data_IF_861995999515
#
_entry.id   IF_861995999515
#
_cell.length_a   1.000
_cell.length_b   1.000
_cell.length_c   1.000
_cell.angle_alpha   90.00
_cell.angle_beta   90.00
_cell.angle_gamma   90.00
#
_symmetry.space_group_name_H-M   'P 1'
#
loop_
_entity.id
_entity.type
_entity.pdbx_description
1 polymer ?
#
# COMPACT_ATOMS: atom_id res chain seq x y z
N UNK A 1 64.90 68.16 4.17
CA UNK A 1 63.74 66.95 2.97
C UNK A 1 63.35 65.83 3.92
N UNK A 2 62.17 65.31 4.02
CA UNK A 2 61.36 64.61 4.47
C UNK A 2 60.59 63.84 3.49
N UNK A 3 60.73 62.39 3.21
CA UNK A 3 59.48 61.84 2.20
C UNK A 3 58.39 61.15 3.45
N UNK A 4 57.34 60.92 3.24
CA UNK A 4 56.11 60.23 3.98
C UNK A 4 56.37 58.60 3.18
N UNK A 5 55.88 58.14 4.33
CA UNK A 5 55.11 56.57 3.94
C UNK A 5 54.28 56.32 3.94
N UNK A 6 53.15 55.93 2.67
CA UNK A 6 51.95 55.49 2.30
C UNK A 6 51.60 54.16 3.02
N UNK A 7 50.88 54.06 4.10
CA UNK A 7 49.93 53.36 4.60
C UNK A 7 49.74 51.82 4.38
N UNK A 8 50.29 50.66 4.17
CA UNK A 8 49.79 49.28 4.11
C UNK A 8 49.16 48.81 5.05
N UNK A 9 47.42 48.79 4.92
CA UNK A 9 46.64 48.44 6.14
C UNK A 9 45.25 48.46 5.03
N UNK A 10 44.50 47.37 5.90
CA UNK A 10 43.03 46.83 5.29
C UNK A 10 43.30 45.52 3.75
N UNK A 11 43.46 44.27 3.95
CA UNK A 11 42.44 43.92 2.69
C UNK A 11 42.96 42.01 3.50
N UNK A 12 43.71 41.52 4.23
CA UNK A 12 43.93 40.05 4.68
C UNK A 12 42.94 39.71 5.84
N UNK A 13 42.47 40.49 6.92
CA UNK A 13 41.52 39.98 7.85
C UNK A 13 40.11 39.86 7.60
N UNK A 14 39.72 40.40 6.39
CA UNK A 14 38.03 39.98 6.44
C UNK A 14 38.05 38.51 6.12
N UNK A 15 38.86 38.12 5.27
CA UNK A 15 39.26 36.95 4.04
C UNK A 15 39.26 35.60 5.12
N UNK A 16 39.43 35.94 6.40
CA UNK A 16 40.08 34.51 7.55
C UNK A 16 38.51 34.78 8.15
N UNK A 17 37.46 35.72 8.41
CA UNK A 17 36.16 35.08 9.36
C UNK A 17 34.94 34.63 8.68
N UNK A 18 35.26 34.26 6.95
CA UNK A 18 34.14 33.82 6.51
C UNK A 18 34.65 32.52 6.15
N UNK A 19 35.05 31.64 6.02
CA UNK A 19 36.04 30.59 5.88
C UNK A 19 35.12 30.11 6.69
N UNK A 20 34.56 29.84 8.05
CA UNK A 20 34.50 28.66 9.63
C UNK A 20 33.33 28.86 9.31
N UNK A 21 32.04 28.69 8.43
CA UNK A 21 30.92 28.70 8.44
C UNK A 21 30.15 27.96 7.13
N UNK A 22 31.34 27.32 6.54
CA UNK A 22 30.67 26.43 5.38
C UNK A 22 30.94 25.20 6.53
N UNK A 23 30.06 25.03 6.92
CA UNK A 23 29.88 23.57 8.02
C UNK A 23 29.83 22.79 6.52
N UNK A 24 30.50 21.30 6.63
CA UNK A 24 30.19 20.32 5.53
C UNK A 24 28.58 19.94 5.64
N UNK A 25 27.38 20.08 5.16
CA UNK A 25 26.31 19.12 4.69
C UNK A 25 27.03 17.80 4.27
N UNK A 26 27.52 17.22 5.04
CA UNK A 26 27.92 15.57 4.48
C UNK A 26 26.31 15.35 4.60
N UNK A 27 25.97 14.83 3.24
CA UNK A 27 24.99 13.97 2.83
C UNK A 27 25.54 12.82 3.31
N UNK A 28 24.64 12.44 4.80
CA UNK A 28 24.54 11.56 5.75
C UNK A 28 23.62 9.77 4.62
N UNK A 29 24.70 9.42 4.26
CA UNK A 29 24.58 8.35 3.29
C UNK A 29 23.59 7.30 3.42
N UNK A 30 22.07 7.78 3.04
CA UNK A 30 21.46 7.05 3.42
C UNK A 30 21.10 5.33 3.37
N UNK A 31 20.65 5.04 4.32
CA UNK A 31 21.35 3.29 4.45
C UNK A 31 20.36 2.41 3.51
N UNK A 32 21.51 1.86 2.74
CA UNK A 32 21.32 1.33 1.39
C UNK A 32 20.24 0.36 1.89
N UNK A 33 18.88 0.32 0.61
CA UNK A 33 17.54 -0.45 0.77
C UNK A 33 17.95 -1.75 0.53
N UNK A 34 17.98 -2.90 1.68
CA UNK A 34 18.25 -4.22 1.51
C UNK A 34 16.97 -5.20 1.35
N UNK A 35 16.94 -6.00 -0.07
CA UNK A 35 15.91 -7.10 -0.32
C UNK A 35 15.46 -7.74 0.91
N UNK A 36 14.46 -7.56 2.01
CA UNK A 36 13.66 -8.39 2.46
C UNK A 36 12.48 -9.14 2.18
N UNK A 37 12.68 -10.59 1.78
CA UNK A 37 12.50 -11.31 1.40
C UNK A 37 10.69 -11.51 1.34
N UNK A 38 9.99 -12.06 0.42
CA UNK A 38 8.40 -12.45 1.16
C UNK A 38 8.25 -13.40 1.86
N UNK A 39 9.52 -14.34 2.34
CA UNK A 39 9.29 -15.30 3.33
C UNK A 39 9.14 -14.81 4.89
N UNK A 40 9.44 -13.25 5.21
CA UNK A 40 9.77 -12.96 6.09
C UNK A 40 8.76 -12.88 6.94
N UNK A 41 8.67 -13.53 8.32
CA UNK A 41 7.72 -13.35 8.88
C UNK A 41 7.28 -12.01 9.93
N UNK A 42 7.61 -11.16 9.79
CA UNK A 42 6.98 -9.65 9.83
C UNK A 42 6.53 -9.02 8.88
N UNK A 43 6.02 -9.48 7.51
CA UNK A 43 5.59 -9.08 6.39
C UNK A 43 3.47 -9.78 6.98
N UNK A 44 2.75 -9.13 6.70
CA UNK A 44 1.33 -9.53 7.02
C UNK A 44 0.84 -9.20 5.78
N UNK A 45 0.36 -10.46 4.75
CA UNK A 45 -0.41 -10.98 3.82
C UNK A 45 -1.83 -11.19 4.25
N UNK A 46 -2.40 -10.40 3.38
CA UNK A 46 -4.15 -10.45 3.44
C UNK A 46 -4.87 -10.67 2.94
N UNK A 47 -5.78 -12.14 2.67
CA UNK A 47 -6.50 -12.26 1.31
C UNK A 47 -6.60 -13.50 0.10
N UNK A 48 -6.83 -14.07 -0.71
CA UNK A 48 -6.23 -15.83 -1.19
C UNK A 48 -5.07 -15.75 -1.75
N UNK A 49 -3.76 -16.33 -1.54
CA UNK A 49 -2.91 -16.10 -2.11
C UNK A 49 -1.51 -17.09 -1.93
N UNK A 50 -1.17 -17.92 -3.11
CA UNK A 50 -0.52 -19.00 -3.48
C UNK A 50 1.06 -18.52 -2.68
N UNK A 51 1.46 -19.66 -2.17
CA UNK A 51 2.86 -19.67 -1.15
C UNK A 51 3.41 -20.67 -1.80
N UNK A 52 2.98 -21.06 -2.89
CA UNK A 52 3.67 -22.47 -3.45
C UNK A 52 5.60 -22.14 -3.54
N UNK A 53 5.93 -20.84 -3.90
CA UNK A 53 7.49 -20.39 -3.14
C UNK A 53 6.88 -19.49 -2.41
N UNK A 54 6.77 -19.32 -1.25
CA UNK A 54 7.02 -18.54 0.01
C UNK A 54 8.12 -17.51 -0.41
N UNK A 55 8.84 -17.08 -1.22
CA UNK A 55 9.75 -16.03 -1.49
C UNK A 55 9.67 -15.23 -2.57
N UNK A 56 8.12 -15.87 -3.45
CA UNK A 56 7.50 -15.37 -4.55
C UNK A 56 6.18 -15.50 -4.50
N UNK A 57 5.44 -15.59 -3.79
CA UNK A 57 3.96 -15.20 -3.50
C UNK A 57 2.74 -14.65 -4.38
N UNK A 58 1.96 -15.48 -4.79
CA UNK A 58 1.08 -15.07 -5.93
C UNK A 58 -0.27 -14.68 -5.55
N UNK A 59 -1.12 -13.57 -6.26
CA UNK A 59 -1.98 -12.96 -6.13
C UNK A 59 -2.71 -12.37 -7.12
N UNK A 60 -4.10 -12.66 -7.00
CA UNK A 60 -5.06 -12.51 -8.63
C UNK A 60 -6.14 -11.57 -7.85
N UNK A 61 -6.79 -11.89 -6.79
CA UNK A 61 -7.93 -10.89 -6.76
C UNK A 61 -7.28 -9.26 -6.37
N UNK A 62 -8.51 -8.21 -6.70
CA UNK A 62 -8.27 -7.22 -6.33
C UNK A 62 -8.62 -7.38 -4.22
N UNK A 63 -8.13 -6.51 -3.62
CA UNK A 63 -8.26 -6.58 -2.26
C UNK A 63 -7.45 -7.12 -1.34
N UNK A 64 -6.61 -7.66 -2.07
CA UNK A 64 -5.62 -8.78 -1.56
C UNK A 64 -4.44 -7.48 -1.27
N UNK A 65 -3.82 -7.78 0.50
CA UNK A 65 -2.83 -6.33 0.97
C UNK A 65 -2.12 -6.84 1.22
N UNK A 66 -0.69 -6.41 1.26
CA UNK A 66 0.26 -6.66 2.17
C UNK A 66 1.00 -5.67 2.96
N UNK A 67 1.09 -5.64 4.38
CA UNK A 67 1.39 -4.87 5.56
C UNK A 67 3.14 -5.37 5.91
N UNK A 68 3.44 -4.21 6.10
CA UNK A 68 4.30 -4.35 6.62
C UNK A 68 5.28 -2.92 8.01
N UNK A 69 5.93 -2.85 8.68
CA UNK A 69 6.44 -2.06 9.65
C UNK A 69 7.61 -1.76 9.43
N UNK A 70 8.46 -0.48 8.72
CA UNK A 70 9.88 -0.53 8.09
C UNK A 70 10.45 0.60 9.21
N UNK A 71 12.36 0.33 9.70
CA UNK A 71 12.78 1.55 10.11
C UNK A 71 13.29 2.41 8.98
N UNK A 72 13.49 3.30 8.91
CA UNK A 72 14.08 4.24 8.34
C UNK A 72 13.30 5.05 7.32
N UNK A 73 14.28 6.42 6.59
CA UNK A 73 13.87 7.33 5.83
C UNK A 73 12.88 6.94 4.51
N UNK A 74 12.93 5.68 4.07
CA UNK A 74 12.57 5.61 2.81
C UNK A 74 12.03 3.61 2.60
N UNK A 75 11.40 2.96 1.73
CA UNK A 75 11.00 1.73 1.30
C UNK A 75 10.51 1.87 -0.43
N UNK A 76 10.97 0.60 -0.55
CA UNK A 76 10.61 -0.04 -2.03
C UNK A 76 9.54 -1.18 -1.75
N UNK A 77 8.90 -1.33 -2.81
CA UNK A 77 8.07 -2.75 -3.14
C UNK A 77 9.19 -3.46 -4.37
N UNK A 78 9.36 -4.51 -4.35
CA UNK A 78 9.63 -5.85 -5.34
C UNK A 78 8.89 -6.69 -5.85
N UNK A 79 7.83 -6.37 -7.18
CA UNK A 79 7.09 -7.06 -7.82
C UNK A 79 7.08 -7.52 -9.05
N UNK A 80 6.79 -8.51 -8.97
CA UNK A 80 6.68 -8.82 -10.48
C UNK A 80 5.05 -9.15 -11.38
N UNK A 81 4.79 -8.53 -12.36
CA UNK A 81 3.70 -8.64 -12.79
C UNK A 81 3.10 -9.95 -13.96
N UNK A 82 2.25 -10.48 -14.37
CA UNK A 82 2.34 -11.74 -15.49
C UNK A 82 2.42 -11.15 -16.31
N UNK A 83 1.73 -9.57 -16.77
CA UNK A 83 1.63 -9.03 -18.06
C UNK A 83 0.44 -9.93 -18.94
N UNK A 84 -0.93 -10.30 -18.40
CA UNK A 84 -1.51 -11.16 -19.07
C UNK A 84 -1.85 -11.11 -20.48
N UNK A 85 -2.23 -9.69 -20.76
CA UNK A 85 -2.78 -9.39 -21.71
C UNK A 85 -1.29 -8.24 -22.64
N UNK A 86 -0.26 -8.18 -22.01
CA UNK A 86 0.57 -7.47 -22.50
C UNK A 86 0.94 -6.03 -22.66
N UNK A 87 -0.54 -5.48 -22.82
CA UNK A 87 -0.91 -4.03 -22.46
C UNK A 87 -1.80 -3.43 -21.52
N UNK A 88 -2.05 -4.69 -20.89
CA UNK A 88 -3.20 -4.40 -19.64
C UNK A 88 -2.06 -4.63 -18.38
N UNK A 89 -2.14 -3.89 -17.14
CA UNK A 89 -1.01 -3.93 -16.51
C UNK A 89 -1.69 -3.68 -15.07
N UNK A 90 -1.33 -4.61 -13.69
CA UNK A 90 -1.79 -4.32 -12.37
C UNK A 90 -1.27 -2.89 -12.11
N UNK A 91 -2.26 -2.38 -11.12
CA UNK A 91 -2.15 -1.60 -10.18
C UNK A 91 -2.45 -1.48 -8.77
N UNK A 92 -1.68 -1.01 -8.24
CA UNK A 92 -1.32 -0.83 -6.43
C UNK A 92 -2.07 0.05 -5.87
N UNK A 93 -2.81 0.04 -5.00
CA UNK A 93 -2.76 1.06 -4.14
C UNK A 93 -1.73 1.49 -2.54
N UNK A 94 -1.53 2.21 -2.51
CA UNK A 94 -0.48 2.20 -1.15
C UNK A 94 -0.64 3.61 -0.36
N UNK A 95 -0.48 2.93 1.03
CA UNK A 95 -1.02 3.81 2.02
C UNK A 95 0.84 3.61 3.06
N UNK A 96 1.18 4.80 3.19
CA UNK A 96 1.90 4.77 4.31
C UNK A 96 1.41 5.80 5.44
N UNK A 97 1.54 5.19 6.60
CA UNK A 97 1.48 5.69 7.88
C UNK A 97 -0.59 5.62 7.70
N UNK A 98 -0.91 6.92 8.45
CA UNK A 98 -2.27 7.38 7.84
C UNK A 98 -2.24 8.07 7.08
N UNK A 99 -1.35 8.47 6.11
CA UNK A 99 -1.06 9.26 4.83
C UNK A 99 -2.27 8.96 3.69
N UNK A 100 -2.42 9.75 3.35
CA UNK A 100 -3.11 9.63 1.83
C UNK A 100 -2.85 8.39 1.33
N UNK A 101 -3.79 7.55 0.33
CA UNK A 101 -3.46 6.72 -0.42
C UNK A 101 -3.16 6.88 -1.56
N UNK A 102 -1.92 6.63 -2.40
CA UNK A 102 -2.19 6.64 -3.67
C UNK A 102 -1.56 5.47 -4.98
N UNK A 103 -1.59 5.76 -5.92
CA UNK A 103 -1.77 4.68 -6.83
C UNK A 103 -0.58 4.65 -7.96
N UNK A 104 0.09 3.12 -7.89
CA UNK A 104 0.87 3.02 -8.69
C UNK A 104 0.53 1.93 -9.79
N UNK A 105 0.60 2.43 -10.99
CA UNK A 105 0.85 0.99 -11.95
C UNK A 105 2.20 0.60 -12.09
N UNK A 106 2.13 -1.34 -12.21
CA UNK A 106 3.18 -1.57 -13.04
C UNK A 106 3.80 -1.60 -14.25
N UNK A 107 4.89 -1.23 -14.43
CA UNK A 107 5.41 -1.19 -16.22
C UNK A 107 6.11 -1.71 -16.64
N UNK A 108 6.37 -3.18 -16.06
CA UNK A 108 6.82 -4.66 -16.64
C UNK A 108 6.75 -5.95 -15.89
N UNK A 109 7.79 -6.78 -16.74
CA UNK A 109 7.25 -7.98 -15.48
C UNK A 109 8.33 -8.13 -14.66
N UNK A 110 8.85 -6.89 -14.25
CA UNK A 110 9.46 -6.86 -12.59
C UNK A 110 9.94 -5.48 -12.83
N UNK A 111 9.00 -5.17 -11.43
CA UNK A 111 9.09 -3.77 -10.88
C UNK A 111 9.50 -3.57 -9.78
N UNK A 112 10.76 -2.43 -9.50
CA UNK A 112 10.87 -1.79 -7.96
C UNK A 112 10.51 -0.36 -8.11
N UNK A 113 9.22 -0.56 -7.27
CA UNK A 113 8.54 0.39 -7.25
C UNK A 113 8.81 1.21 -5.51
N UNK A 114 9.14 2.78 -5.46
CA UNK A 114 9.43 3.57 -4.30
C UNK A 114 8.10 3.68 -3.72
N UNK A 115 7.72 3.55 -2.49
CA UNK A 115 6.73 3.19 -2.01
C UNK A 115 6.90 4.14 -0.35
N UNK A 116 7.83 4.82 -0.12
CA UNK A 116 8.16 5.99 0.55
C UNK A 116 9.42 6.74 0.75
N UNK A 117 9.96 7.45 0.51
CA UNK A 117 11.46 8.28 0.59
C UNK A 117 10.99 9.63 1.63
N UNK A 118 12.37 10.23 1.42
CA UNK A 118 12.53 11.48 2.44
C UNK A 118 11.59 11.89 4.04
N UNK A 119 11.02 10.45 4.10
CA UNK A 119 10.48 10.24 5.55
C UNK A 119 11.73 10.44 6.55
N UNK A 120 11.16 11.33 8.14
CA UNK A 120 12.13 11.67 8.80
C UNK A 120 12.39 9.69 9.55
N UNK A 121 14.01 10.01 10.16
CA UNK A 121 14.05 8.04 10.57
C UNK A 121 12.92 7.93 12.36
N UNK A 122 13.08 7.17 11.75
CA UNK A 122 11.79 6.17 12.48
C UNK A 122 10.91 4.88 12.06
N UNK A 123 9.96 4.58 12.93
CA UNK A 123 9.05 3.24 12.61
C UNK A 123 7.91 4.02 11.74
N UNK A 124 7.76 3.35 10.54
CA UNK A 124 6.97 3.90 9.44
C UNK A 124 6.01 2.44 8.82
N UNK A 125 4.63 2.33 9.07
CA UNK A 125 4.28 1.37 8.05
C UNK A 125 3.70 1.67 6.90
N UNK A 126 3.50 0.32 6.02
CA UNK A 126 3.34 0.84 4.98
C UNK A 126 2.07 -0.55 4.39
N UNK A 127 1.38 -0.26 3.62
CA UNK A 127 0.30 -1.15 3.40
C UNK A 127 0.57 -1.10 1.49
N UNK A 128 0.35 -2.00 0.96
CA UNK A 128 0.15 -2.20 -0.42
C UNK A 128 -1.33 -3.25 -0.80
N UNK A 129 -2.02 -2.39 -1.91
CA UNK A 129 -3.20 -3.49 -2.08
C UNK A 129 -3.69 -3.75 -3.56
N UNK A 130 -3.48 -4.78 -3.93
CA UNK A 130 -4.14 -5.01 -5.66
C UNK A 130 -5.18 -4.57 -5.79
N UNK A 131 -5.53 -3.17 -6.99
CA UNK A 131 -6.40 -2.91 -7.05
C UNK A 131 -7.36 -3.44 -8.12
N UNK A 132 -6.65 -4.33 -9.32
CA UNK A 132 -7.14 -4.62 -10.53
C UNK A 132 -7.49 -6.33 -10.00
N UNK A 133 -8.38 -6.02 -10.46
CA UNK A 133 -9.50 -7.52 -10.85
C UNK A 133 -8.35 -9.22 -10.92
N UNK A 134 -8.80 -9.90 -10.60
CA UNK A 134 -8.16 -11.29 -11.40
C UNK A 134 -8.10 -11.41 -12.76
N UNK A 135 -8.93 -11.18 -13.53
CA UNK A 135 -8.78 -10.98 -15.07
C UNK A 135 -7.76 -10.26 -15.55
N UNK A 136 -6.71 -9.32 -15.06
CA UNK A 136 -6.06 -9.12 -14.84
C UNK A 136 -4.63 -9.31 -15.28
N UNK A 137 -4.29 -10.70 -14.41
CA UNK A 137 -3.30 -11.29 -13.83
C UNK A 137 -2.92 -11.55 -12.80
N UNK A 138 -1.55 -12.20 -12.38
CA UNK A 138 -1.18 -11.83 -11.32
C UNK A 138 -0.23 -10.83 -10.59
N UNK A 139 -0.27 -10.29 -9.15
CA UNK A 139 0.80 -9.99 -8.71
C UNK A 139 1.78 -11.39 -7.98
N UNK A 140 3.04 -11.32 -8.32
CA UNK A 140 4.35 -12.30 -7.55
C UNK A 140 5.31 -11.29 -6.85
N UNK A 141 5.11 -10.95 -5.90
CA UNK A 141 5.44 -10.49 -4.70
C UNK A 141 7.19 -10.91 -4.02
N UNK A 142 7.74 -10.28 -4.05
CA UNK A 142 9.38 -10.33 -4.34
C UNK A 142 10.05 -10.12 -2.79
N UNK A 143 9.30 -8.76 -2.21
CA UNK A 143 9.96 -8.57 -1.14
C UNK A 143 9.74 -7.25 -0.64
N UNK A 144 10.04 -6.09 0.22
CA UNK A 144 10.51 -4.82 0.04
C UNK A 144 11.66 -4.21 0.70
N UNK A 145 11.90 -3.59 -0.28
CA UNK A 145 13.18 -2.83 -0.13
C UNK A 145 13.16 -1.56 1.07
N UNK A 146 14.15 -2.22 2.08
CA UNK A 146 14.14 -0.91 3.38
C UNK A 146 15.63 -1.08 4.35
N UNK A 147 15.59 -0.22 4.98
CA UNK A 147 17.00 -0.47 6.49
C UNK A 147 17.10 -1.53 7.17
N UNK A 148 15.81 -1.72 7.73
CA UNK A 148 15.21 -2.83 8.18
C UNK A 148 13.48 -2.94 8.06
N UNK A 149 12.93 -4.26 8.62
CA UNK A 149 11.79 -4.46 9.28
C UNK A 149 11.32 -4.54 10.51
N UNK A 150 10.28 -4.31 11.43
CA UNK A 150 9.60 -4.10 12.30
C UNK A 150 8.90 -5.21 12.61
N UNK A 151 8.83 -5.25 13.67
CA UNK A 151 7.45 -6.37 14.23
C UNK A 151 5.73 -5.37 13.69
N UNK A 152 5.41 -6.01 13.13
CA UNK A 152 3.81 -5.36 13.46
C UNK A 152 2.51 -5.31 14.59
N UNK A 153 1.64 -4.75 14.42
CA UNK A 153 0.86 -5.32 15.58
C UNK A 153 -0.38 -6.70 14.91
N UNK A 154 -0.40 -7.72 16.01
CA UNK A 154 -1.53 -8.64 15.69
C UNK A 154 -2.39 -8.66 14.50
N UNK A 155 -2.66 -9.27 13.87
CA UNK A 155 -3.61 -9.02 13.20
C UNK A 155 -5.35 -9.42 13.47
N UNK A 156 -6.32 -8.26 13.10
CA UNK A 156 -7.61 -8.49 13.57
C UNK A 156 -8.13 -9.99 14.00
N UNK A 157 -8.52 -10.55 15.11
CA UNK A 157 -8.99 -11.78 15.40
C UNK A 157 -10.70 -12.68 14.26
N UNK A 158 -11.07 -11.06 13.87
CA UNK A 158 -12.22 -11.25 13.50
C UNK A 158 -11.77 -11.41 11.77
N UNK A 159 -12.03 -11.72 10.88
CA UNK A 159 -12.06 -11.82 9.17
C UNK A 159 -13.22 -11.52 8.62
N UNK A 160 -13.46 -11.16 7.25
CA UNK A 160 -14.56 -11.10 6.42
C UNK A 160 -14.31 -11.78 5.30
N UNK A 161 -14.65 -12.14 4.60
CA UNK A 161 -14.94 -12.56 2.68
C UNK A 161 -15.78 -11.61 2.24
N UNK A 162 -15.88 -11.18 0.85
CA UNK A 162 -17.02 -10.61 0.02
C UNK A 162 -16.80 -11.49 -1.23
N UNK A 163 -17.99 -12.22 -1.80
CA UNK A 163 -17.31 -13.13 -2.92
C UNK A 163 -18.65 -12.74 -3.75
N UNK A 164 -17.91 -12.28 -5.25
CA UNK A 164 -18.51 -11.53 -6.66
C UNK A 164 -17.11 -11.60 -7.19
N UNK A 165 -17.28 -10.04 -8.33
CA UNK A 165 -16.62 -10.35 -9.48
C UNK A 165 -16.68 -9.06 -10.06
N UNK A 166 -17.81 -8.02 -9.72
CA UNK A 166 -17.73 -6.47 -10.24
C UNK A 166 -18.90 -6.07 -9.18
N UNK A 167 -19.90 -5.55 -9.82
CA UNK A 167 -21.06 -5.04 -9.26
C UNK A 167 -21.73 -5.41 -7.81
N UNK A 168 -21.88 -6.54 -7.39
CA UNK A 168 -20.82 -7.44 -6.92
C UNK A 168 -20.16 -8.26 -7.65
N UNK A 169 -20.67 -8.91 -8.47
CA UNK A 169 -21.27 -8.60 -9.41
C UNK A 169 -22.85 -9.32 -9.58
N UNK A 170 -23.51 -9.68 -10.87
CA UNK A 170 -24.38 -10.05 -11.09
C UNK A 170 -24.97 -12.10 -11.11
N UNK A 171 -23.94 -12.13 -9.60
CA UNK A 171 -24.04 -13.29 -9.29
C UNK A 171 -25.13 -13.03 -8.63
N UNK A 172 -26.48 -13.69 -9.17
CA UNK A 172 -28.08 -13.27 -8.43
C UNK A 172 -28.02 -13.29 -7.28
N UNK A 173 -28.79 -12.93 -6.53
CA UNK A 173 -28.74 -12.33 -5.23
C UNK A 173 -29.48 -13.71 -4.46
N UNK A 174 -30.45 -14.72 -5.66
CA UNK A 174 -31.21 -16.14 -4.97
C UNK A 174 -29.35 -17.16 -5.21
N UNK A 175 -28.77 -16.94 -5.81
CA UNK A 175 -27.12 -17.63 -5.60
C UNK A 175 -26.38 -17.39 -4.36
N UNK A 176 -26.26 -16.48 -4.10
CA UNK A 176 -25.78 -15.94 -2.71
C UNK A 176 -26.72 -16.25 -1.33
N UNK A 177 -27.94 -15.86 -1.59
CA UNK A 177 -28.84 -16.34 -0.84
C UNK A 177 -29.44 -18.04 -0.07
N UNK A 178 -28.81 -18.63 -1.75
CA UNK A 178 -28.64 -20.36 -1.83
C UNK A 178 -27.66 -20.69 -0.69
N UNK A 179 -26.58 -19.51 -1.04
CA UNK A 179 -25.56 -20.38 -0.27
C UNK A 179 -25.87 -20.10 1.08
N UNK A 180 -26.00 -19.08 1.52
CA UNK A 180 -26.08 -18.81 2.93
C UNK A 180 -26.79 -19.58 3.39
N UNK A 181 -28.18 -19.98 2.74
CA UNK A 181 -28.99 -21.24 3.52
C UNK A 181 -28.50 -22.17 3.50
N UNK A 182 -27.53 -23.21 2.72
CA UNK A 182 -27.15 -24.07 2.32
C UNK A 182 -25.98 -24.64 3.59
N UNK A 183 -24.95 -23.27 4.02
CA UNK A 183 -24.13 -22.71 5.13
C UNK A 183 -24.90 -23.13 6.16
N UNK A 184 -26.23 -22.27 6.74
CA UNK A 184 -27.35 -22.34 7.96
C UNK A 184 -27.31 -24.05 7.92
N UNK A 185 -28.04 -24.68 6.90
CA UNK A 185 -28.29 -25.41 7.59
C UNK A 185 -27.49 -26.79 7.53
N UNK A 186 -26.11 -26.51 6.99
CA UNK A 186 -25.01 -27.20 7.33
C UNK A 186 -24.27 -26.91 8.97
N UNK A 187 -24.96 -25.90 9.35
CA UNK A 187 -24.82 -25.29 10.78
C UNK A 187 -24.17 -23.89 11.16
N UNK A 188 -23.13 -23.74 10.23
CA UNK A 188 -22.36 -22.36 10.44
C UNK A 188 -23.42 -20.93 10.28
N UNK A 189 -23.90 -20.79 11.28
CA UNK A 189 -25.03 -19.70 11.01
C UNK A 189 -24.40 -17.92 11.20
N UNK A 190 -23.56 -18.01 10.46
CA UNK A 190 -22.38 -16.76 10.94
C UNK A 190 -21.69 -16.90 9.01
N UNK A 191 -22.52 -17.31 8.15
CA UNK A 191 -22.12 -16.81 6.97
C UNK A 191 -23.79 -15.95 6.54
N UNK A 192 -23.30 -14.87 5.93
CA UNK A 192 -24.17 -13.65 5.76
C UNK A 192 -24.18 -13.17 3.97
N UNK A 193 -25.17 -12.53 3.69
CA UNK A 193 -25.31 -11.72 2.75
C UNK A 193 -26.04 -10.63 2.98
N UNK A 194 -25.57 -10.23 2.66
CA UNK A 194 -25.97 -8.43 2.72
C UNK A 194 -26.23 -7.95 0.88
N UNK A 195 -27.09 -7.28 0.74
CA UNK A 195 -27.55 -6.50 -0.09
C UNK A 195 -27.67 -4.75 -0.10
N UNK A 196 -27.04 -4.36 -0.91
CA UNK A 196 -27.63 -2.73 -1.21
C UNK A 196 -29.12 -2.01 -1.48
N UNK A 197 -29.47 -1.40 -0.58
CA UNK A 197 -30.57 -1.08 -0.69
C UNK A 197 -31.31 -0.68 -2.18
N UNK A 198 -30.52 -0.27 -2.82
CA UNK A 198 -30.73 0.37 -4.12
C UNK A 198 -29.57 0.13 -5.74
N UNK A 199 -29.37 0.90 -6.51
CA UNK A 199 -28.50 1.00 -7.19
C UNK A 199 -27.69 2.20 -7.19
N UNK A 200 -26.25 2.22 -7.50
CA UNK A 200 -25.74 3.14 -6.81
C UNK A 200 -25.01 3.94 -8.31
N UNK A 201 -25.54 4.35 -9.28
CA UNK A 201 -24.86 4.50 -10.25
C UNK A 201 -24.75 6.04 -11.05
N UNK A 202 -24.86 6.98 -10.15
CA UNK A 202 -24.94 8.69 -9.98
C UNK A 202 -23.71 9.05 -11.21
N UNK A 203 -23.03 8.44 -11.03
CA UNK A 203 -21.53 8.90 -11.49
C UNK A 203 -21.18 8.14 -13.52
N UNK A 204 -19.73 8.59 -13.89
CA UNK A 204 -19.85 8.44 -15.48
C UNK A 204 -19.93 7.26 -15.38
N UNK A 205 -20.76 6.26 -16.53
CA UNK A 205 -20.40 5.09 -17.20
C UNK A 205 -21.61 4.29 -16.21
N UNK A 206 -22.27 4.82 -15.45
CA UNK A 206 -23.16 4.13 -14.61
C UNK A 206 -22.70 3.35 -13.08
N UNK A 207 -21.04 4.18 -12.62
CA UNK A 207 -20.58 3.55 -11.54
C UNK A 207 -21.23 4.83 -10.51
N UNK A 208 -20.71 4.20 -9.14
CA UNK A 208 -21.15 5.20 -8.16
C UNK A 208 -19.97 6.53 -8.29
N UNK A 209 -20.89 7.82 -7.61
CA UNK A 209 -20.37 8.71 -7.19
C UNK A 209 -19.83 8.83 -6.44
N UNK A 210 -19.25 10.23 -5.41
CA UNK A 210 -18.93 9.85 -4.40
C UNK A 210 -20.20 9.96 -2.66
N UNK A 211 -21.20 10.83 -3.25
CA UNK A 211 -22.41 10.73 -2.57
C UNK A 211 -22.54 9.22 -2.54
N UNK A 212 -22.59 8.49 -3.83
CA UNK A 212 -23.29 7.33 -3.40
C UNK A 212 -22.07 6.14 -3.01
N UNK A 213 -21.33 6.54 -3.07
CA UNK A 213 -19.82 5.85 -2.36
C UNK A 213 -19.83 6.11 -0.61
N UNK A 214 -20.63 7.45 0.12
CA UNK A 214 -20.70 7.37 1.09
C UNK A 214 -22.06 6.87 1.68
N UNK A 215 -23.11 6.44 0.85
CA UNK A 215 -24.32 6.09 1.39
C UNK A 215 -23.95 4.35 1.16
N UNK A 216 -22.79 3.95 0.22
CA UNK A 216 -22.84 2.57 -0.11
C UNK A 216 -21.84 1.78 1.50
N UNK A 217 -20.92 3.07 2.23
CA UNK A 217 -20.32 2.75 2.96
C UNK A 217 -20.98 2.92 4.55
N UNK A 218 -22.08 3.30 4.31
CA UNK A 218 -22.82 3.93 5.10
C UNK A 218 -24.01 2.14 5.81
N UNK A 219 -24.48 1.97 4.58
CA UNK A 219 -25.59 0.56 5.00
C UNK A 219 -24.46 -0.12 5.12
N UNK A 220 -23.29 -0.97 4.83
CA UNK A 220 -22.40 -1.62 4.89
C UNK A 220 -21.98 -1.58 6.19
N UNK A 221 -21.32 -0.30 6.84
CA UNK A 221 -21.26 -0.28 8.24
C UNK A 221 -21.79 -0.75 9.06
N UNK A 222 -23.58 0.01 9.10
CA UNK A 222 -24.43 -0.31 10.07
C UNK A 222 -25.24 -1.82 9.85
N UNK A 223 -24.83 -2.04 8.97
CA UNK A 223 -24.97 -3.80 9.02
C UNK A 223 -23.63 -4.54 9.66
N UNK A 224 -22.37 -3.72 9.18
CA UNK A 224 -21.55 -4.92 10.03
C UNK A 224 -21.16 -4.75 11.30
N UNK A 225 -21.65 -3.51 11.98
CA UNK A 225 -21.70 -3.35 13.41
C UNK A 225 -22.97 -4.47 13.93
N UNK A 226 -23.94 -4.25 13.27
CA UNK A 226 -24.95 -4.63 13.90
C UNK A 226 -25.17 -6.13 13.91
N UNK A 227 -24.58 -6.92 12.77
CA UNK A 227 -24.44 -8.28 12.37
C UNK A 227 -23.05 -9.22 13.28
N UNK A 228 -21.74 -8.15 13.40
CA UNK A 228 -20.79 -8.73 14.51
C UNK A 228 -20.74 -7.99 15.40
N UNK A 229 -21.56 -7.40 16.02
CA UNK A 229 -21.49 -6.73 17.62
C UNK A 229 -20.31 -6.03 17.69
N UNK A 230 -20.12 -4.71 16.98
CA UNK A 230 -18.88 -3.75 16.77
C UNK A 230 -19.22 -2.42 17.53
#
# INVERSE_FOLDING_TARGET
MKRPLPLIISCVAVFVLLTLTLKFAQSEKEPSLRLIRADSPLIQYTGRIDFSDPKRPRFWAAGVYLRAKFKGTGCEIVVNDEMLWGRSRNFIEVVVDNGKPFRVQTNGKSNTITVAHGLRDGEHSVTICKDTEAGIGYLEFIGFRCAGLVPLPAKPKRKLEFIGDSITCSTGKENLTRIVNEEHHAGDRKVHAFFFSRGYNNGCGGHPDLSDHEQIAGELSTYLKTTMRW
#
